data_IF_821303765561
#
_entry.id   IF_821303765561
#
_cell.length_a   1.000
_cell.length_b   1.000
_cell.length_c   1.000
_cell.angle_alpha   90.00
_cell.angle_beta   90.00
_cell.angle_gamma   90.00
#
_symmetry.space_group_name_H-M   'P 1'
#
loop_
_entity.id
_entity.type
_entity.pdbx_description
1 polymer ?
#
# COMPACT_ATOMS: atom_id res chain seq x y z
N UNK A 1 -36.59 73.88 -20.35
CA UNK A 1 -35.76 73.34 -20.48
C UNK A 1 -35.16 72.84 -19.38
N UNK A 2 -35.06 71.19 -18.87
CA UNK A 2 -34.13 71.19 -18.59
C UNK A 2 -34.36 71.21 -16.51
N UNK A 3 -34.97 70.23 -15.78
CA UNK A 3 -34.72 70.07 -14.73
C UNK A 3 -33.76 69.27 -14.16
N UNK A 4 -32.93 70.37 -13.57
CA UNK A 4 -31.66 69.40 -12.30
C UNK A 4 -31.93 68.57 -11.57
N UNK A 5 -32.58 67.63 -11.35
CA UNK A 5 -31.94 66.84 -10.00
C UNK A 5 -30.40 66.36 -10.01
N UNK A 6 -29.74 67.12 -8.64
CA UNK A 6 -28.29 66.28 -8.15
C UNK A 6 -28.70 64.83 -7.38
N UNK A 7 -28.11 63.88 -8.08
CA UNK A 7 -28.30 62.72 -7.74
C UNK A 7 -26.93 61.99 -6.64
N UNK A 8 -26.77 61.84 -5.76
CA UNK A 8 -25.58 61.76 -4.84
C UNK A 8 -25.56 60.29 -4.60
N UNK A 9 -24.71 59.49 -4.97
CA UNK A 9 -24.33 57.98 -5.02
C UNK A 9 -23.50 57.99 -4.42
N UNK A 10 -23.94 56.96 -2.84
CA UNK A 10 -23.19 57.13 -1.84
C UNK A 10 -21.91 55.77 -1.83
N UNK A 11 -20.55 56.19 -1.93
CA UNK A 11 -19.28 55.00 -1.89
C UNK A 11 -20.00 53.69 -1.85
N UNK A 12 -19.86 52.44 -2.25
CA UNK A 12 -19.66 51.50 -2.15
C UNK A 12 -18.52 51.05 -1.95
N UNK A 13 -17.82 50.66 -0.83
CA UNK A 13 -16.24 50.40 -0.42
C UNK A 13 -16.93 48.56 -0.44
N UNK A 14 -16.58 47.77 -1.76
CA UNK A 14 -16.34 46.78 -1.68
C UNK A 14 -15.23 46.44 -0.71
N UNK A 15 -15.44 45.44 0.34
CA UNK A 15 -14.60 44.85 0.79
C UNK A 15 -13.78 43.78 0.29
N UNK A 16 -12.81 43.75 0.01
CA UNK A 16 -12.51 42.12 -0.37
C UNK A 16 -12.26 41.77 0.28
N UNK A 17 -12.43 40.25 0.50
CA UNK A 17 -12.57 38.87 1.61
C UNK A 17 -11.79 38.43 0.95
N UNK A 18 -10.76 38.46 1.65
CA UNK A 18 -9.04 37.42 1.25
C UNK A 18 -9.64 36.20 2.25
N UNK A 19 -10.16 35.44 1.13
CA UNK A 19 -10.41 34.42 1.90
C UNK A 19 -9.39 33.41 2.04
N UNK A 20 -8.21 33.19 2.74
CA UNK A 20 -7.23 32.54 3.01
C UNK A 20 -7.42 31.33 2.86
N UNK A 21 -7.46 30.31 1.37
CA UNK A 21 -7.55 29.04 1.37
C UNK A 21 -5.94 28.98 1.59
N UNK A 22 -5.70 28.61 2.95
CA UNK A 22 -4.02 27.61 3.01
C UNK A 22 -4.31 26.58 2.24
N UNK A 23 -4.31 26.60 0.96
CA UNK A 23 -4.59 25.24 0.32
C UNK A 23 -3.33 24.01 0.82
N UNK A 24 -3.73 23.78 1.89
CA UNK A 24 -2.62 22.30 2.46
C UNK A 24 -2.46 21.05 0.84
N UNK A 25 -1.25 21.68 0.16
CA UNK A 25 -0.33 20.92 -0.53
C UNK A 25 -1.13 19.05 -0.39
N UNK A 26 -1.69 18.70 -1.17
CA UNK A 26 -2.24 17.07 -1.22
C UNK A 26 -0.60 16.30 -0.96
N UNK A 27 -0.57 15.99 0.24
CA UNK A 27 0.44 14.92 -0.13
C UNK A 27 0.61 14.05 -1.40
N UNK A 28 1.81 14.25 -1.78
CA UNK A 28 1.90 12.88 -2.82
C UNK A 28 2.56 11.77 -2.53
N UNK A 29 2.65 10.62 -3.14
CA UNK A 29 2.97 9.12 -2.91
C UNK A 29 4.26 8.78 -3.69
N UNK A 30 5.31 8.44 -3.46
CA UNK A 30 6.34 7.63 -4.93
C UNK A 30 6.29 5.52 -4.01
N UNK A 31 5.66 5.50 -3.06
CA UNK A 31 5.38 3.86 -2.83
C UNK A 31 4.81 3.50 -1.73
N UNK A 32 4.66 2.32 -1.03
CA UNK A 32 3.90 1.40 0.11
C UNK A 32 5.68 1.14 0.26
N UNK A 33 5.30 0.99 2.49
CA UNK A 33 6.01 -0.01 3.28
C UNK A 33 5.15 -0.73 3.63
N UNK A 34 4.98 -2.29 3.22
CA UNK A 34 4.18 -3.35 3.48
C UNK A 34 5.06 -4.60 4.20
N UNK A 35 4.01 -5.18 5.31
CA UNK A 35 4.59 -6.55 5.08
C UNK A 35 4.26 -7.26 4.06
N UNK A 36 5.04 -8.06 3.49
CA UNK A 36 4.66 -9.13 2.26
C UNK A 36 4.16 -10.68 3.14
N UNK A 37 3.72 -11.66 2.22
CA UNK A 37 3.35 -13.12 2.52
C UNK A 37 3.62 -13.53 1.57
N UNK A 38 4.46 -14.57 2.22
CA UNK A 38 5.03 -15.55 0.86
C UNK A 38 4.17 -17.11 1.14
N UNK A 39 3.28 -16.66 0.07
CA UNK A 39 2.25 -17.43 -0.82
C UNK A 39 2.59 -18.32 -1.02
N UNK A 40 3.81 -19.21 -1.15
CA UNK A 40 4.01 -20.33 -1.27
C UNK A 40 3.99 -21.07 0.52
N UNK A 41 3.65 -20.63 1.47
CA UNK A 41 3.75 -21.24 2.38
C UNK A 41 2.50 -21.49 2.90
N UNK A 42 1.87 -22.95 3.46
CA UNK A 42 0.79 -23.47 2.91
C UNK A 42 -0.05 -22.88 3.66
N UNK A 43 0.04 -22.53 5.32
CA UNK A 43 -1.00 -21.61 5.97
C UNK A 43 -1.11 -19.91 5.27
N UNK A 44 -0.33 -19.28 4.45
CA UNK A 44 -0.46 -18.17 4.16
C UNK A 44 -0.71 -18.05 2.41
N UNK A 45 -1.43 -19.25 1.78
CA UNK A 45 -2.03 -19.31 0.81
C UNK A 45 -3.67 -18.95 1.08
N UNK A 46 -3.85 -19.19 2.55
CA UNK A 46 -5.77 -19.27 2.93
C UNK A 46 -5.77 -17.97 3.12
N UNK A 47 -7.01 -17.17 2.31
CA UNK A 47 -6.88 -15.73 2.23
C UNK A 47 -8.09 -15.31 3.31
N UNK A 48 -8.50 -16.40 3.51
CA UNK A 48 -9.42 -16.24 5.40
C UNK A 48 -7.45 -15.96 6.52
N UNK A 49 -6.88 -16.70 6.51
CA UNK A 49 -5.47 -16.76 7.51
C UNK A 49 -5.07 -15.19 7.15
N UNK A 50 -4.55 -14.54 5.90
CA UNK A 50 -4.13 -13.29 5.50
C UNK A 50 -5.24 -12.18 6.42
N UNK A 51 -6.50 -12.34 5.96
CA UNK A 51 -7.64 -11.29 6.48
C UNK A 51 -7.67 -11.41 7.84
N UNK A 52 -7.24 -12.35 8.46
CA UNK A 52 -7.37 -11.99 10.25
C UNK A 52 -6.15 -11.81 10.52
N UNK A 53 -4.78 -11.58 9.87
CA UNK A 53 -3.80 -11.20 9.97
C UNK A 53 -3.62 -9.83 9.99
N UNK A 54 -4.41 -9.15 8.49
CA UNK A 54 -4.56 -7.73 8.33
C UNK A 54 -5.48 -6.91 9.70
N UNK A 55 -6.53 -8.11 9.88
CA UNK A 55 -7.33 -7.77 11.24
C UNK A 55 -6.65 -7.29 12.28
N UNK A 56 -5.69 -8.20 12.90
CA UNK A 56 -5.11 -7.83 13.74
C UNK A 56 -4.00 -7.38 14.45
N UNK A 57 -3.50 -6.94 12.99
CA UNK A 57 -1.94 -5.85 12.39
C UNK A 57 -3.12 -4.02 12.55
N UNK A 58 -2.40 -3.56 13.83
CA UNK A 58 -2.52 -2.16 14.03
C UNK A 58 -1.83 -1.72 13.10
N UNK A 59 -2.48 -0.58 12.22
CA UNK A 59 -1.76 0.32 11.40
C UNK A 59 -1.44 1.60 11.61
N UNK A 60 -1.92 1.83 13.07
CA UNK A 60 -1.29 3.14 13.64
C UNK A 60 0.05 3.59 13.28
N UNK A 61 0.68 3.66 12.40
CA UNK A 61 1.81 3.44 12.83
C UNK A 61 2.55 5.38 11.85
N UNK A 62 1.58 5.90 12.31
CA UNK A 62 1.31 7.44 12.41
C UNK A 62 0.53 7.99 12.61
N UNK A 63 1.05 9.66 12.58
CA UNK A 63 -0.86 10.34 12.29
C UNK A 63 -1.36 10.11 11.12
N UNK A 64 -1.11 10.04 10.61
CA UNK A 64 -1.37 9.83 8.96
C UNK A 64 -2.89 8.77 8.85
N UNK A 65 -3.68 8.77 7.80
CA UNK A 65 -4.84 7.95 7.81
C UNK A 65 -4.22 6.77 7.33
N UNK A 66 -4.49 5.55 7.57
CA UNK A 66 -4.24 4.58 7.55
C UNK A 66 -4.27 3.96 6.08
N UNK A 67 -3.83 2.89 5.00
CA UNK A 67 -3.83 2.22 4.23
C UNK A 67 -4.85 1.80 3.57
N UNK A 68 -5.87 2.33 3.02
CA UNK A 68 -6.91 1.54 2.74
C UNK A 68 -6.92 0.35 0.95
N UNK A 69 -5.45 1.05 0.73
CA UNK A 69 -5.37 -0.14 -0.61
C UNK A 69 -3.94 0.30 -0.88
N UNK A 70 -3.53 -0.96 -1.57
CA UNK A 70 -2.30 -1.23 -2.22
C UNK A 70 -1.56 0.12 -3.26
N UNK A 71 -2.32 0.95 -3.94
CA UNK A 71 -2.11 1.95 -4.59
C UNK A 71 -2.26 3.47 -3.81
N UNK A 72 -1.72 4.21 -3.15
CA UNK A 72 -1.93 5.20 -2.58
C UNK A 72 -2.90 5.92 -3.58
N UNK A 73 -3.35 6.94 -2.76
CA UNK A 73 -4.09 8.28 -3.58
C UNK A 73 -3.02 9.20 -4.24
N UNK A 74 -4.07 9.68 -5.12
CA UNK A 74 -3.30 10.27 -6.19
C UNK A 74 -2.58 9.51 -7.61
N UNK A 75 -2.51 8.59 -6.97
CA UNK A 75 -1.83 7.57 -8.23
C UNK A 75 -3.21 6.94 -9.00
N UNK A 76 -3.17 6.44 -10.35
CA UNK A 76 -3.71 6.09 -11.31
C UNK A 76 -3.98 4.55 -10.67
N UNK A 77 -5.70 4.68 -10.74
CA UNK A 77 -5.65 2.81 -10.43
C UNK A 77 -6.35 3.07 -8.57
N UNK A 78 -6.11 4.05 -8.29
CA UNK A 78 -6.50 4.32 -6.90
C UNK A 78 -8.14 4.45 -6.51
N UNK A 79 -8.28 3.67 -5.61
CA UNK A 79 -10.16 3.26 -5.04
C UNK A 79 -10.18 3.69 -4.11
N UNK A 80 -11.18 5.19 -3.66
CA UNK A 80 -11.51 5.52 -2.71
C UNK A 80 -12.64 4.43 -1.74
N UNK A 81 -13.06 3.55 -2.76
CA UNK A 81 -14.48 2.35 -2.33
C UNK A 81 -13.62 1.36 -1.61
N UNK A 82 -12.42 0.78 -2.00
CA UNK A 82 -11.65 0.05 -1.23
C UNK A 82 -11.71 0.79 0.50
N UNK A 83 -12.69 -0.45 0.92
CA UNK A 83 -12.59 0.18 2.72
C UNK A 83 -11.41 -0.50 3.33
N UNK A 84 -10.54 0.55 4.60
CA UNK A 84 -9.76 -0.33 5.28
C UNK A 84 -10.61 -1.67 6.19
N UNK A 85 -9.68 -2.55 6.34
CA UNK A 85 -9.84 -3.61 7.01
C UNK A 85 -9.56 -3.27 8.19
N UNK A 86 -10.85 -3.32 9.08
CA UNK A 86 -10.73 -2.82 10.73
C UNK A 86 -10.17 -3.38 11.06
N UNK A 87 -8.79 -2.64 12.78
CA UNK A 87 -8.47 -3.61 13.38
C UNK A 87 -9.58 -4.41 14.56
N UNK A 88 -9.71 -5.51 14.25
CA UNK A 88 -10.08 -6.24 15.19
C UNK A 88 -10.09 -7.51 15.76
N UNK A 89 -9.28 -7.62 16.80
CA UNK A 89 -8.76 -8.79 17.32
C UNK A 89 -9.80 -9.98 17.61
N UNK A 90 -11.13 -9.80 17.74
CA UNK A 90 -11.80 -11.01 18.34
C UNK A 90 -12.52 -11.46 16.80
N UNK A 91 -12.98 -10.66 15.96
CA UNK A 91 -13.28 -11.07 14.78
C UNK A 91 -11.64 -11.96 14.01
N UNK A 92 -10.48 -11.38 13.96
CA UNK A 92 -9.40 -11.92 13.51
C UNK A 92 -9.21 -13.21 14.34
N UNK A 93 -9.70 -13.44 15.52
CA UNK A 93 -9.55 -14.99 16.25
C UNK A 93 -10.17 -15.62 15.73
N UNK A 94 -11.58 -15.91 15.25
CA UNK A 94 -12.53 -16.35 14.72
C UNK A 94 -12.62 -16.73 13.75
N UNK A 95 -11.74 -15.37 12.70
CA UNK A 95 -11.05 -15.87 11.40
C UNK A 95 -10.63 -17.51 11.09
N UNK A 96 -9.49 -17.47 12.06
CA UNK A 96 -8.11 -18.42 12.55
C UNK A 96 -8.53 -19.46 12.63
N UNK A 97 -10.34 -19.41 13.80
CA UNK A 97 -10.32 -20.70 14.13
C UNK A 97 -11.59 -21.13 13.09
N UNK A 98 -12.28 -20.83 11.95
CA UNK A 98 -12.56 -21.07 11.00
C UNK A 98 -11.96 -21.55 9.62
N UNK A 99 -11.00 -21.24 9.70
CA UNK A 99 -10.05 -21.28 8.92
C UNK A 99 -8.59 -22.89 9.55
N UNK A 100 -9.08 -22.66 10.48
CA UNK A 100 -8.44 -24.43 10.86
C UNK A 100 -7.13 -24.33 11.41
N UNK A 101 -7.23 -23.21 12.24
CA UNK A 101 -5.98 -22.79 12.98
C UNK A 101 -6.45 -22.04 14.01
N UNK A 102 -7.01 -22.60 15.32
CA UNK A 102 -6.98 -21.92 16.43
C UNK A 102 -5.90 -21.97 17.22
N UNK A 103 -5.83 -20.50 18.17
CA UNK A 103 -4.96 -20.16 18.65
C UNK A 103 -4.02 -20.98 19.46
N UNK A 104 -3.94 -22.06 19.60
CA UNK A 104 -3.34 -22.80 20.15
C UNK A 104 -2.55 -24.29 19.67
N UNK A 105 -2.67 -24.17 17.87
CA UNK A 105 -2.67 -25.17 16.78
C UNK A 105 -0.88 -24.70 16.97
N UNK A 106 -0.05 -26.23 16.87
CA UNK A 106 1.55 -25.78 16.92
C UNK A 106 1.92 -24.90 15.73
N UNK A 107 1.10 -25.52 14.19
CA UNK A 107 1.54 -24.78 13.06
C UNK A 107 1.38 -23.47 12.83
N UNK A 108 0.96 -22.68 13.58
CA UNK A 108 0.99 -21.12 13.76
C UNK A 108 2.35 -21.26 15.31
N UNK A 109 2.83 -22.00 15.26
CA UNK A 109 4.33 -21.52 16.60
C UNK A 109 5.47 -21.33 15.85
N UNK A 110 5.51 -21.93 14.60
CA UNK A 110 6.81 -21.69 13.72
C UNK A 110 7.20 -20.79 12.75
N UNK A 111 6.45 -19.17 12.93
CA UNK A 111 6.85 -18.33 11.77
C UNK A 111 7.87 -18.03 11.84
N UNK A 112 8.42 -17.19 10.71
CA UNK A 112 9.79 -16.20 10.97
C UNK A 112 9.08 -14.42 9.83
N UNK A 113 9.41 -13.48 10.34
CA UNK A 113 9.68 -12.19 9.63
C UNK A 113 10.94 -11.96 9.66
N UNK A 114 11.16 -11.82 8.21
CA UNK A 114 12.65 -10.79 7.62
C UNK A 114 12.44 -9.44 7.73
N UNK A 115 13.26 -8.40 8.25
CA UNK A 115 13.36 -7.05 7.82
C UNK A 115 15.20 -6.72 8.21
N UNK A 116 14.96 -5.35 7.43
CA UNK A 116 16.66 -5.06 7.98
C UNK A 116 16.78 -3.91 8.90
N UNK A 117 18.15 -3.98 9.20
CA UNK A 117 18.43 -3.17 10.69
C UNK A 117 17.91 -1.99 11.06
N UNK A 118 17.11 -1.55 10.38
CA UNK A 118 17.09 0.03 10.52
C UNK A 118 16.21 0.42 11.74
N UNK A 119 16.58 1.28 12.89
CA UNK A 119 15.40 1.19 14.23
C UNK A 119 14.00 0.99 13.64
N UNK A 120 13.58 2.17 12.44
CA UNK A 120 12.48 1.82 11.94
C UNK A 120 11.76 0.66 12.05
N UNK A 121 12.21 -0.20 10.85
CA UNK A 121 11.82 -1.80 10.71
C UNK A 121 12.01 -2.44 11.38
N UNK A 122 13.09 -2.41 12.46
CA UNK A 122 13.11 -3.33 13.83
C UNK A 122 11.83 -3.00 14.72
N UNK A 123 11.18 -1.61 15.48
CA UNK A 123 10.36 -1.25 15.62
C UNK A 123 9.13 -2.02 15.51
N UNK A 124 8.76 -1.60 13.72
CA UNK A 124 7.88 -2.33 13.02
C UNK A 124 7.53 -3.62 13.54
N UNK A 125 8.61 -4.56 13.15
CA UNK A 125 8.82 -5.96 13.57
C UNK A 125 8.17 -6.52 14.41
N UNK A 126 8.85 -5.79 15.73
CA UNK A 126 8.21 -6.02 16.87
C UNK A 126 6.73 -5.48 17.70
N UNK A 127 6.27 -4.69 16.81
CA UNK A 127 4.61 -4.10 16.64
C UNK A 127 4.13 -5.15 16.31
N UNK A 128 4.48 -5.86 14.96
CA UNK A 128 3.72 -6.79 14.19
C UNK A 128 3.68 -8.05 14.74
N UNK A 129 4.92 -8.61 15.41
CA UNK A 129 5.18 -9.45 16.15
C UNK A 129 4.37 -9.67 17.85
N UNK A 130 3.94 -8.60 18.46
CA UNK A 130 3.53 -8.62 19.30
C UNK A 130 1.66 -8.29 18.92
N UNK A 131 1.42 -8.17 17.61
CA UNK A 131 -0.47 -8.29 17.45
C UNK A 131 -0.34 -9.52 17.10
N UNK A 132 0.50 -10.18 16.33
CA UNK A 132 0.08 -11.95 15.72
C UNK A 132 0.17 -12.70 17.19
N UNK A 133 0.72 -12.57 18.14
CA UNK A 133 0.76 -13.32 19.85
C UNK A 133 -1.08 -13.52 20.01
N UNK A 134 -1.95 -12.32 19.70
CA UNK A 134 -3.06 -12.16 19.79
C UNK A 134 -3.65 -13.26 19.41
N UNK A 135 -3.54 -13.63 17.81
CA UNK A 135 -4.54 -14.96 17.29
C UNK A 135 -3.76 -15.65 17.68
N UNK A 136 -2.41 -15.83 18.51
CA UNK A 136 -1.61 -17.17 18.96
C UNK A 136 -0.62 -17.58 18.01
N UNK A 137 -0.23 -16.70 16.90
CA UNK A 137 1.32 -16.97 16.42
C UNK A 137 2.32 -16.46 17.29
N UNK A 138 3.21 -17.39 16.88
CA UNK A 138 4.30 -17.20 17.38
C UNK A 138 5.34 -17.00 16.37
N UNK A 139 5.70 -15.88 16.07
CA UNK A 139 6.66 -15.14 14.78
C UNK A 139 8.12 -15.24 15.44
N UNK A 140 9.62 -15.40 15.05
CA UNK A 140 10.68 -15.23 15.33
C UNK A 140 11.66 -13.76 14.32
N UNK A 141 11.96 -13.23 14.34
CA UNK A 141 12.72 -11.85 13.80
C UNK A 141 13.94 -12.79 13.25
N UNK A 142 13.83 -12.61 11.88
CA UNK A 142 15.19 -12.79 10.96
C UNK A 142 15.52 -11.40 10.85
N UNK A 143 17.25 -10.84 11.13
CA UNK A 143 17.32 -9.46 11.09
C UNK A 143 18.89 -9.14 9.96
N UNK A 144 18.65 -9.13 8.79
CA UNK A 144 19.70 -8.85 8.35
C UNK A 144 20.32 -7.05 8.02
N UNK A 145 21.46 -6.92 7.72
CA UNK A 145 22.02 -5.45 7.21
C UNK A 145 21.12 -4.73 6.13
N UNK A 146 20.91 -3.50 5.93
CA UNK A 146 20.58 -2.51 4.95
C UNK A 146 21.90 -2.48 4.07
N UNK A 147 22.95 -2.53 4.70
CA UNK A 147 24.10 -2.38 3.83
C UNK A 147 24.79 -3.39 3.17
N UNK A 148 24.35 -4.88 3.89
CA UNK A 148 24.48 -5.96 2.54
C UNK A 148 23.13 -6.30 2.11
N UNK A 149 23.24 -5.57 0.74
CA UNK A 149 22.12 -5.90 -0.49
C UNK A 149 21.86 -7.23 -0.77
N UNK A 150 23.44 -7.59 -1.33
CA UNK A 150 22.98 -9.09 -1.61
C UNK A 150 22.87 -10.15 -0.69
N UNK A 151 22.92 -9.98 0.47
CA UNK A 151 22.66 -10.59 1.62
C UNK A 151 20.70 -10.52 1.87
N UNK A 152 20.19 -9.36 1.72
CA UNK A 152 18.91 -8.80 1.62
C UNK A 152 18.33 -9.54 0.45
N UNK A 153 18.99 -9.43 -0.48
CA UNK A 153 18.06 -9.93 -1.85
C UNK A 153 18.39 -11.84 -1.36
N UNK A 154 19.19 -12.11 -1.06
CA UNK A 154 19.18 -13.37 -0.99
C UNK A 154 18.61 -14.31 -0.10
N UNK A 155 17.66 -13.37 1.04
CA UNK A 155 17.18 -13.42 2.21
C UNK A 155 15.65 -13.43 1.47
N UNK A 156 15.44 -12.62 1.06
CA UNK A 156 13.99 -12.51 0.30
C UNK A 156 13.83 -13.16 -0.67
N UNK A 157 14.48 -13.78 -1.44
CA UNK A 157 14.18 -14.70 -2.84
C UNK A 157 14.37 -16.07 -2.18
N UNK A 158 14.84 -16.36 -0.90
CA UNK A 158 15.27 -17.84 -0.15
C UNK A 158 13.84 -18.70 -0.39
N UNK A 159 12.76 -17.73 0.03
CA UNK A 159 11.64 -17.66 0.46
C UNK A 159 11.49 -18.90 1.43
N UNK A 160 12.05 -18.83 2.39
CA UNK A 160 12.39 -19.54 3.71
C UNK A 160 11.52 -18.65 4.78
N UNK A 161 11.11 -16.95 4.24
CA UNK A 161 10.48 -16.52 5.35
C UNK A 161 8.82 -16.71 4.88
N UNK A 162 8.04 -16.81 6.02
CA UNK A 162 6.71 -16.42 6.10
C UNK A 162 6.20 -15.17 5.79
N UNK A 163 6.87 -14.02 6.57
CA UNK A 163 6.60 -12.77 6.54
C UNK A 163 7.83 -11.62 6.01
N UNK A 164 7.65 -10.91 5.90
CA UNK A 164 9.06 -9.59 5.41
C UNK A 164 8.93 -8.65 5.60
N UNK A 165 9.40 -7.69 5.84
CA UNK A 165 8.78 -6.25 5.75
C UNK A 165 10.08 -5.22 4.38
N UNK A 166 9.32 -4.88 3.83
CA UNK A 166 9.77 -4.32 2.43
C UNK A 166 8.89 -2.40 1.97
N UNK A 167 10.34 -1.65 2.03
CA UNK A 167 9.80 -0.64 1.13
C UNK A 167 9.94 -0.76 -0.15
N UNK A 168 8.99 -0.35 -1.09
CA UNK A 168 9.30 0.16 -2.23
C UNK A 168 8.53 1.10 -2.95
N UNK A 169 9.44 1.85 -3.72
CA UNK A 169 8.86 3.10 -4.38
C UNK A 169 8.69 2.70 -5.96
N UNK A 170 7.66 3.35 -6.56
CA UNK A 170 7.40 3.25 -8.00
C UNK A 170 8.39 4.04 -8.63
N UNK A 171 9.47 3.37 -9.68
CA UNK A 171 10.68 3.84 -10.32
C UNK A 171 10.38 4.58 -10.88
N UNK A 172 10.96 6.32 -10.41
CA UNK A 172 10.99 7.16 -12.07
C UNK A 172 12.18 7.79 -11.55
N UNK A 173 13.07 7.00 -11.51
CA UNK A 173 14.64 8.01 -11.88
C UNK A 173 14.73 7.97 -13.43
N UNK A 174 14.20 8.93 -13.94
CA UNK A 174 15.15 9.78 -15.26
C UNK A 174 14.02 9.68 -16.50
N UNK A 175 12.91 10.77 -15.93
CA UNK A 175 12.68 11.18 -17.52
C UNK A 175 12.35 12.92 -16.91
N UNK A 176 12.79 13.38 -18.49
CA UNK A 176 12.56 14.96 -17.58
C UNK A 176 11.97 15.58 -18.83
N UNK A 177 10.98 14.97 -19.48
CA UNK A 177 10.19 15.24 -20.38
C UNK A 177 8.86 15.27 -19.53
N UNK A 178 7.25 16.08 -21.10
CA UNK A 178 6.27 15.71 -20.48
C UNK A 178 5.70 14.20 -20.16
N UNK A 179 6.01 12.87 -20.96
CA UNK A 179 6.15 11.78 -20.59
C UNK A 179 6.41 11.27 -19.07
N UNK A 180 7.14 12.18 -18.56
CA UNK A 180 7.81 11.84 -16.66
C UNK A 180 6.17 12.39 -16.02
N UNK A 181 5.91 13.35 -16.91
CA UNK A 181 4.82 13.98 -15.86
C UNK A 181 3.56 12.74 -15.78
N UNK A 182 3.17 12.58 -16.82
CA UNK A 182 2.34 11.73 -17.50
C UNK A 182 2.18 10.42 -15.93
N UNK A 183 4.07 9.73 -16.30
CA UNK A 183 4.19 8.40 -15.77
C UNK A 183 4.22 9.07 -14.07
N UNK A 184 4.52 9.82 -13.68
CA UNK A 184 4.14 10.68 -12.34
C UNK A 184 3.28 9.93 -11.63
N UNK A 185 2.04 9.96 -11.85
CA UNK A 185 1.04 9.16 -11.13
C UNK A 185 0.75 7.85 -11.78
N UNK A 186 1.60 7.06 -12.26
CA UNK A 186 1.10 6.26 -13.24
C UNK A 186 1.50 5.02 -11.96
N UNK A 187 0.39 4.25 -11.30
CA UNK A 187 0.74 3.41 -10.52
C UNK A 187 1.49 1.60 -10.72
N UNK A 188 1.21 1.65 -12.17
CA UNK A 188 2.19 0.69 -13.48
C UNK A 188 3.63 0.19 -12.67
N UNK A 189 4.37 1.07 -12.89
CA UNK A 189 6.16 1.11 -11.73
C UNK A 189 5.90 0.43 -10.59
N UNK A 190 5.03 0.70 -9.33
CA UNK A 190 4.82 0.03 -8.56
C UNK A 190 3.47 -1.06 -8.55
N UNK A 191 3.30 -1.37 -8.98
CA UNK A 191 2.18 -2.64 -9.27
C UNK A 191 2.67 -3.86 -10.16
N UNK A 192 3.70 -3.84 -10.90
CA UNK A 192 4.15 -4.65 -11.68
C UNK A 192 5.17 -5.45 -11.00
N UNK A 193 6.01 -4.53 -10.83
CA UNK A 193 7.39 -5.64 -10.26
C UNK A 193 6.82 -6.00 -8.86
N UNK A 194 5.95 -5.50 -8.06
CA UNK A 194 5.42 -6.35 -6.91
C UNK A 194 4.74 -7.45 -7.25
N UNK A 195 3.69 -7.24 -7.73
CA UNK A 195 2.49 -8.52 -8.23
C UNK A 195 2.24 -9.18 -9.65
N UNK A 196 2.90 -8.62 -10.93
CA UNK A 196 2.99 -9.13 -11.81
C UNK A 196 3.68 -11.26 -11.19
N UNK A 197 3.49 -11.81 -12.10
CA UNK A 197 4.12 -13.44 -11.25
C UNK A 197 4.92 -13.31 -11.79
N UNK A 198 5.82 -12.76 -13.13
CA UNK A 198 6.90 -12.60 -13.38
C UNK A 198 7.85 -11.29 -12.52
N UNK A 199 7.33 -10.39 -11.99
CA UNK A 199 7.70 -9.21 -11.56
C UNK A 199 9.20 -9.50 -10.62
N UNK A 200 10.06 -8.33 -10.72
CA UNK A 200 11.41 -8.87 -10.12
C UNK A 200 11.33 -8.90 -8.81
N UNK A 201 9.82 -7.82 -8.51
CA UNK A 201 10.21 -7.34 -7.01
C UNK A 201 9.02 -8.36 -6.24
N UNK A 202 8.42 -9.00 -6.48
CA UNK A 202 7.38 -10.32 -6.19
C UNK A 202 8.08 -11.21 -5.61
N UNK A 203 8.16 -11.16 -4.31
CA UNK A 203 9.23 -12.05 -3.27
C UNK A 203 7.62 -12.23 -2.76
N UNK A 204 6.72 -12.23 -2.78
CA UNK A 204 5.12 -12.70 -2.17
C UNK A 204 4.97 -13.81 -2.86
N UNK A 205 5.30 -14.40 -4.01
CA UNK A 205 5.05 -15.25 -4.75
C UNK A 205 3.57 -15.16 -5.33
N UNK A 206 3.28 -14.27 -5.83
CA UNK A 206 1.53 -13.81 -5.78
C UNK A 206 1.30 -14.27 -6.99
N UNK A 207 0.23 -14.91 -7.78
CA UNK A 207 0.58 -15.07 -8.95
C UNK A 207 -0.89 -15.36 -9.68
N UNK A 208 -1.47 -14.22 -10.62
CA UNK A 208 -3.01 -14.69 -10.64
C UNK A 208 -3.60 -13.65 -12.46
N UNK A 209 -3.74 -14.84 -13.10
CA UNK A 209 -3.45 -14.58 -14.53
C UNK A 209 -4.45 -13.80 -14.84
N UNK A 210 -5.25 -13.34 -14.08
CA UNK A 210 -6.15 -12.07 -14.28
C UNK A 210 -5.29 -10.32 -14.53
N UNK A 211 -4.47 -10.42 -13.14
CA UNK A 211 -3.08 -9.57 -12.98
C UNK A 211 -2.75 -9.55 -14.23
N UNK A 212 -1.64 -10.54 -14.02
CA UNK A 212 -1.14 -10.65 -15.85
C UNK A 212 -1.56 -10.09 -16.79
N UNK A 213 -2.80 -10.16 -17.25
CA UNK A 213 -3.36 -9.90 -18.83
C UNK A 213 -3.89 -8.39 -17.79
N UNK A 214 -3.99 -8.14 -17.11
CA UNK A 214 -4.35 -6.51 -17.26
C UNK A 214 -3.46 -5.85 -16.93
N UNK A 215 -1.68 -6.14 -16.58
CA UNK A 215 -0.71 -5.76 -16.76
C UNK A 215 -0.33 -5.78 -17.93
N UNK A 216 -0.09 -6.59 -18.94
CA UNK A 216 0.28 -7.44 -20.27
C UNK A 216 -0.41 -6.13 -20.96
N UNK A 217 -1.81 -6.09 -20.69
CA UNK A 217 -2.55 -4.71 -21.44
C UNK A 217 -2.29 -3.35 -21.31
N UNK A 218 -1.71 -2.96 -20.05
CA UNK A 218 -1.23 -1.83 -20.09
C UNK A 218 0.27 -1.58 -20.46
N UNK A 219 0.73 -2.05 -21.12
CA UNK A 219 2.19 -2.26 -21.93
C UNK A 219 1.71 -1.75 -23.00
N UNK A 220 0.90 -1.86 -23.58
CA UNK A 220 0.08 -1.65 -24.76
C UNK A 220 -0.29 -0.56 -25.04
N UNK A 221 -0.53 -0.05 -24.07
CA UNK A 221 -1.65 1.47 -23.85
C UNK A 221 -0.40 2.48 -23.48
N UNK A 222 -0.65 3.61 -24.61
CA UNK A 222 0.11 4.73 -24.65
C UNK A 222 -0.05 5.59 -22.98
N UNK A 223 1.08 6.10 -22.58
CA UNK A 223 0.96 6.73 -20.89
C UNK A 223 0.06 8.10 -21.31
N UNK A 224 -0.30 8.63 -22.33
CA UNK A 224 -1.46 9.78 -22.16
C UNK A 224 -2.55 9.46 -22.21
N UNK A 225 -3.22 8.15 -22.06
CA UNK A 225 -4.42 7.17 -22.32
C UNK A 225 -4.84 6.85 -20.86
N UNK A 226 -4.77 8.06 -20.06
CA UNK A 226 -4.32 7.81 -18.37
C UNK A 226 -5.92 7.65 -17.45
N UNK A 227 -6.90 7.79 -18.27
CA UNK A 227 -8.57 6.99 -17.99
C UNK A 227 -8.38 5.50 -18.29
N UNK A 228 -8.18 4.92 -19.14
CA UNK A 228 -7.73 3.39 -19.29
C UNK A 228 -7.18 2.89 -18.80
N UNK A 229 -6.04 3.42 -18.84
CA UNK A 229 -5.02 2.97 -17.66
C UNK A 229 -5.65 2.31 -16.44
N UNK A 230 -6.37 4.10 -15.76
CA UNK A 230 -6.35 4.58 -14.62
C UNK A 230 -8.03 3.07 -14.19
N UNK A 231 -8.73 2.66 -15.44
CA UNK A 231 -9.66 1.61 -14.91
C UNK A 231 -8.84 0.20 -15.11
N UNK A 232 -7.89 -0.03 -15.45
CA UNK A 232 -7.24 -1.29 -15.45
C UNK A 232 -6.50 -1.25 -14.24
N UNK A 233 -5.39 -0.48 -13.79
CA UNK A 233 -4.90 -0.40 -12.45
C UNK A 233 -5.66 -0.23 -11.30
N UNK A 234 -7.20 0.48 -11.12
CA UNK A 234 -8.34 0.26 -10.19
C UNK A 234 -8.57 -1.09 -10.34
N UNK A 235 -9.67 -2.38 -11.27
CA UNK A 235 -9.15 -3.44 -11.19
C UNK A 235 -8.56 -4.62 -10.98
N UNK A 236 -6.49 -3.74 -11.22
CA UNK A 236 -5.77 -4.84 -10.23
C UNK A 236 -5.78 -3.95 -8.93
N UNK A 237 -5.69 -3.31 -8.32
CA UNK A 237 -6.12 -2.63 -6.78
C UNK A 237 -7.44 -3.38 -6.10
N UNK A 238 -8.73 -3.66 -7.22
CA UNK A 238 -9.46 -4.29 -6.01
C UNK A 238 -9.53 -6.32 -6.12
N UNK A 239 -8.46 -6.47 -7.48
CA UNK A 239 -8.14 -8.10 -7.08
C UNK A 239 -7.40 -8.10 -5.47
N UNK A 240 -6.08 -6.78 -6.22
CA UNK A 240 -5.17 -7.36 -5.06
C UNK A 240 -6.14 -7.14 -3.58
N UNK A 241 -6.90 -6.21 -3.46
CA UNK A 241 -6.86 -5.68 -1.84
C UNK A 241 -8.24 -6.84 -1.58
N UNK A 242 -8.63 -7.81 -2.54
CA UNK A 242 -9.59 -8.95 -2.20
C UNK A 242 -8.49 -10.65 -1.62
N UNK A 243 -7.03 -10.68 -2.48
CA UNK A 243 -6.20 -11.30 -2.47
C UNK A 243 -5.46 -11.47 -1.30
N UNK A 244 -5.24 -10.03 -1.11
CA UNK A 244 -4.66 -9.90 0.61
C UNK A 244 -2.86 -10.34 0.48
N UNK A 245 -1.87 -10.30 -0.74
CA UNK A 245 -0.90 -10.21 -0.82
C UNK A 245 -0.05 -9.90 0.24
N UNK A 246 -0.30 -8.40 0.58
CA UNK A 246 0.27 -7.98 1.59
C UNK A 246 -0.09 -7.09 2.26
N UNK A 247 0.11 -6.43 3.68
CA UNK A 247 -0.62 -5.58 4.22
C UNK A 247 0.01 -4.29 4.47
N UNK A 248 -0.17 -3.30 3.77
CA UNK A 248 0.13 -1.72 3.32
C UNK A 248 0.34 -1.19 4.94
N UNK A 249 1.95 -1.08 6.03
CA UNK A 249 1.86 -0.10 6.71
C UNK A 249 1.81 1.03 6.86
N UNK A 250 2.05 1.95 5.40
CA UNK A 250 1.94 3.39 4.99
C UNK A 250 2.73 3.34 3.85
N UNK A 251 1.94 4.64 3.35
CA UNK A 251 2.39 5.64 2.05
C UNK A 251 3.91 5.81 2.36
N UNK A 252 4.79 6.06 1.13
CA UNK A 252 5.88 6.72 1.54
C UNK A 252 5.69 7.85 0.33
N UNK A 253 5.86 8.87 1.26
CA UNK A 253 5.64 10.15 0.84
C UNK A 253 7.12 10.71 -0.05
N UNK A 254 6.42 11.07 -1.02
CA UNK A 254 7.25 12.16 -2.09
C UNK A 254 8.22 12.98 -1.31
N UNK A 255 9.60 13.08 -1.63
CA UNK A 255 10.31 14.37 -0.83
C UNK A 255 10.49 15.39 -1.71
#
# INVERSE_FOLDING_TARGET
MLNRFKIVLPSLVVGLLVINHSASIAKEYDGIWFMGFNLKHELLQNDKVRGAIIRVIDREYSEETAPISIIPPGMLGYDPDLGAQPHDTKEAKAMMKEAGYPINDERIKKLSILHTDGVKTIAMAERIINNLKNIGMKVEATKVSFENEEEWVEELTSGNHDFFLMGYKAGISQLFTEEANAARFDSYSLIEPLFASSGEANFTGYSKAEVDNLLAKLTGINLALQSERHIKLKQINQLLAKDLPVVVLFYIEKL
#
